data_IF_031649309177
#
_entry.id   IF_031649309177
#
_cell.length_a   1.000
_cell.length_b   1.000
_cell.length_c   1.000
_cell.angle_alpha   90.00
_cell.angle_beta   90.00
_cell.angle_gamma   90.00
#
_symmetry.space_group_name_H-M   'P 1'
#
loop_
_entity.id
_entity.type
_entity.pdbx_description
1 polymer ?
#
# COMPACT_ATOMS: atom_id res chain seq x y z
N UNK A 1 -28.27 25.28 15.14
CA UNK A 1 -27.04 25.64 14.15
C UNK A 1 -25.62 25.93 14.82
N UNK A 2 -25.28 25.64 14.99
CA UNK A 2 -23.77 26.10 15.61
C UNK A 2 -22.76 24.80 15.33
N UNK A 3 -21.68 25.05 14.00
CA UNK A 3 -20.29 24.42 13.38
C UNK A 3 -19.57 24.78 14.26
N UNK A 4 -19.67 24.71 15.52
CA UNK A 4 -18.24 24.65 16.42
C UNK A 4 -17.48 23.99 15.61
N UNK A 5 -16.78 24.44 14.76
CA UNK A 5 -15.14 23.57 13.96
C UNK A 5 -14.25 23.40 15.15
N UNK A 6 -14.05 21.91 15.25
CA UNK A 6 -12.93 21.23 16.05
C UNK A 6 -11.42 21.96 15.69
N UNK A 7 -10.88 23.01 16.74
CA UNK A 7 -9.73 23.10 15.73
C UNK A 7 -9.12 23.30 17.33
N UNK A 8 -8.66 22.09 17.82
CA UNK A 8 -7.65 21.62 18.85
C UNK A 8 -6.59 21.70 18.04
N UNK A 9 -6.01 22.01 18.38
CA UNK A 9 -3.91 21.65 18.06
C UNK A 9 -4.47 20.29 17.10
N UNK A 10 -4.54 20.49 15.61
CA UNK A 10 -3.70 18.95 14.91
C UNK A 10 -2.49 18.95 14.83
N UNK A 11 -1.97 17.76 15.63
CA UNK A 11 -0.40 17.14 15.39
C UNK A 11 -0.11 17.71 13.99
N UNK A 12 1.08 17.96 13.49
CA UNK A 12 1.31 18.07 12.21
C UNK A 12 1.51 17.26 11.67
N UNK A 13 1.32 17.15 10.47
CA UNK A 13 1.38 15.35 9.51
C UNK A 13 3.25 15.39 9.61
N UNK A 14 3.97 16.48 9.30
CA UNK A 14 5.37 16.43 8.83
C UNK A 14 5.78 17.47 9.95
N UNK A 15 7.17 17.47 10.89
CA UNK A 15 7.76 17.95 11.67
C UNK A 15 9.11 17.98 11.14
N UNK A 16 9.83 19.18 11.17
CA UNK A 16 11.04 19.52 10.96
C UNK A 16 11.51 19.38 12.47
N UNK A 17 12.56 18.53 12.63
CA UNK A 17 13.26 18.09 13.90
C UNK A 17 14.46 18.89 14.00
N UNK A 18 15.15 19.60 13.44
CA UNK A 18 16.67 19.85 13.08
C UNK A 18 16.68 20.61 11.95
N UNK A 19 17.40 22.02 12.19
CA UNK A 19 17.31 22.88 11.21
C UNK A 19 16.97 23.71 10.44
N UNK A 20 16.95 24.71 10.14
CA UNK A 20 15.85 26.09 9.40
C UNK A 20 15.78 25.80 7.84
N UNK A 21 15.33 24.69 6.94
CA UNK A 21 15.16 25.17 5.76
C UNK A 21 14.87 26.05 5.48
N UNK A 22 15.19 26.62 4.18
CA UNK A 22 14.27 27.73 3.51
C UNK A 22 13.03 27.02 2.81
N UNK A 23 12.17 28.48 2.48
CA UNK A 23 10.90 28.18 2.29
C UNK A 23 10.55 27.06 1.39
N UNK A 24 11.67 27.15 -0.42
CA UNK A 24 11.50 26.59 -1.20
C UNK A 24 12.44 24.99 -0.74
N UNK A 25 13.09 25.08 -0.01
CA UNK A 25 13.30 23.31 0.00
C UNK A 25 12.38 22.68 0.62
N UNK A 26 11.60 22.99 2.10
CA UNK A 26 10.43 23.01 2.57
C UNK A 26 9.22 22.20 1.38
N UNK A 27 9.65 23.25 0.92
CA UNK A 27 8.40 23.04 -0.61
C UNK A 27 8.67 21.96 -1.67
N UNK A 28 10.12 21.80 -1.68
CA UNK A 28 10.51 20.99 -2.58
C UNK A 28 10.24 19.53 -2.19
N UNK A 29 10.63 19.21 -1.14
CA UNK A 29 10.42 18.39 -0.03
C UNK A 29 8.88 17.87 -0.13
N UNK A 30 7.96 18.88 0.57
CA UNK A 30 6.84 18.25 0.16
C UNK A 30 6.04 17.44 -0.97
N UNK A 31 7.04 18.27 -2.29
CA UNK A 31 5.96 18.09 -3.59
C UNK A 31 6.53 16.44 -3.76
N UNK A 32 7.74 16.24 -3.50
CA UNK A 32 8.30 14.86 -3.25
C UNK A 32 7.55 13.67 -2.76
N UNK A 33 7.58 14.17 -1.40
CA UNK A 33 6.58 13.61 -0.66
C UNK A 33 4.79 13.35 -1.01
N UNK A 34 4.40 14.13 -1.57
CA UNK A 34 2.97 14.28 -1.83
C UNK A 34 3.09 13.82 -3.45
N UNK A 35 4.12 13.99 -3.95
CA UNK A 35 4.02 12.67 -5.43
C UNK A 35 4.29 11.06 -5.36
N UNK A 36 5.13 10.71 -4.18
CA UNK A 36 5.32 9.42 -3.80
C UNK A 36 4.06 9.15 -3.36
N UNK A 37 2.98 9.38 -2.51
CA UNK A 37 1.90 9.02 -1.93
C UNK A 37 0.89 9.12 -3.19
N UNK A 38 0.54 9.61 -3.80
CA UNK A 38 0.11 9.93 -5.60
C UNK A 38 0.37 8.41 -6.02
N UNK A 39 1.52 8.36 -6.15
CA UNK A 39 1.98 6.95 -7.01
C UNK A 39 1.67 5.46 -6.20
N UNK A 40 2.00 5.90 -4.86
CA UNK A 40 1.87 4.51 -4.04
C UNK A 40 0.28 4.53 -3.67
N UNK A 41 -0.52 5.46 -4.07
CA UNK A 41 -2.18 5.78 -4.10
C UNK A 41 -2.42 4.77 -5.83
N UNK A 42 -2.15 5.03 -6.64
CA UNK A 42 -2.26 4.48 -8.27
C UNK A 42 -2.09 2.95 -8.17
N UNK A 43 -0.50 2.58 -7.42
CA UNK A 43 -0.04 1.13 -7.58
C UNK A 43 -1.04 0.61 -6.26
N UNK A 44 -1.26 0.82 -5.44
CA UNK A 44 -2.63 -0.40 -4.64
C UNK A 44 -3.75 -0.11 -5.43
N UNK A 45 -4.24 0.70 -6.60
CA UNK A 45 -5.56 0.59 -7.35
C UNK A 45 -5.70 -0.74 -8.24
N UNK A 46 -4.09 -0.41 -9.15
CA UNK A 46 -3.61 -1.71 -10.22
C UNK A 46 -3.71 -2.80 -8.84
N UNK A 47 -2.81 -3.09 -7.57
CA UNK A 47 -3.11 -4.29 -6.92
C UNK A 47 -4.31 -4.65 -6.77
N UNK A 48 -5.61 -3.96 -6.60
CA UNK A 48 -6.93 -4.31 -6.48
C UNK A 48 -7.52 -5.01 -7.50
N UNK A 49 -7.34 -5.10 -8.62
CA UNK A 49 -7.63 -5.47 -9.80
C UNK A 49 -7.39 -7.13 -9.74
N UNK A 50 -8.63 -8.09 -9.62
CA UNK A 50 -8.08 -9.46 -9.57
C UNK A 50 -7.13 -9.57 -10.54
N UNK A 51 -5.59 -10.19 -10.46
CA UNK A 51 -4.69 -10.42 -11.49
C UNK A 51 -5.43 -11.60 -12.42
N UNK A 52 -5.50 -10.71 -13.66
CA UNK A 52 -5.84 -11.48 -14.04
C UNK A 52 -5.25 -12.91 -15.07
N UNK A 53 -6.00 -14.31 -14.95
CA UNK A 53 -5.74 -15.33 -15.02
C UNK A 53 -5.22 -15.51 -15.93
N UNK A 54 -3.40 -15.71 -16.32
CA UNK A 54 -2.46 -16.22 -17.09
C UNK A 54 -2.90 -16.75 -18.11
N UNK A 55 -2.52 -16.69 -19.56
CA UNK A 55 -2.88 -17.56 -20.87
C UNK A 55 -2.31 -19.05 -20.47
N UNK A 56 -1.34 -19.23 -19.43
CA UNK A 56 -0.66 -20.12 -19.07
C UNK A 56 -1.85 -20.71 -17.86
N UNK A 57 -2.43 -20.40 -17.07
CA UNK A 57 -3.33 -20.67 -16.53
C UNK A 57 -4.67 -21.02 -17.12
N UNK A 58 -5.20 -20.31 -17.98
CA UNK A 58 -6.02 -20.33 -18.68
C UNK A 58 -6.41 -22.19 -19.29
N UNK A 59 -4.71 -22.16 -20.25
CA UNK A 59 -4.46 -23.38 -20.63
C UNK A 59 -4.42 -24.85 -19.80
N UNK A 60 -4.36 -24.49 -18.89
CA UNK A 60 -4.27 -25.61 -17.81
C UNK A 60 -5.67 -26.35 -17.67
N UNK A 61 -5.19 -27.93 -18.64
CA UNK A 61 -6.65 -28.50 -18.42
C UNK A 61 -6.26 -28.84 -17.13
N UNK A 62 -7.67 -29.47 -16.24
CA UNK A 62 -7.51 -29.72 -15.35
C UNK A 62 -7.58 -31.39 -15.29
N UNK A 63 -5.70 -31.41 -15.24
CA UNK A 63 -5.64 -33.03 -14.86
C UNK A 63 -4.91 -32.78 -13.29
N UNK A 64 -4.80 -32.34 -12.88
CA UNK A 64 -4.27 -31.55 -11.60
C UNK A 64 -5.32 -31.00 -9.92
N UNK A 65 -5.57 -31.61 -9.18
CA UNK A 65 -6.20 -30.67 -8.24
C UNK A 65 -5.77 -29.69 -7.66
N UNK A 66 -5.78 -28.36 -7.06
CA UNK A 66 -5.12 -27.44 -6.64
C UNK A 66 -4.54 -27.82 -5.45
N UNK A 67 -3.22 -27.35 -5.13
CA UNK A 67 -2.52 -27.43 -3.98
C UNK A 67 -3.23 -26.60 -2.79
N UNK A 68 -3.69 -27.63 -1.68
CA UNK A 68 -3.85 -26.28 -0.44
C UNK A 68 -2.84 -26.18 0.35
N UNK A 69 -2.65 -24.78 0.14
CA UNK A 69 -1.98 -24.10 1.18
C UNK A 69 -2.66 -24.05 2.55
N UNK A 70 -1.72 -23.94 3.56
CA UNK A 70 -2.32 -23.90 4.86
C UNK A 70 -1.66 -23.73 5.68
N UNK A 71 -1.81 -23.38 7.12
CA UNK A 71 -1.18 -23.88 8.37
C UNK A 71 -1.17 -25.58 8.88
N UNK A 72 -0.19 -26.53 9.14
CA UNK A 72 -0.36 -27.77 9.10
C UNK A 72 -0.09 -28.55 7.82
N UNK A 73 -0.01 -27.91 6.81
CA UNK A 73 -0.20 -29.13 5.42
C UNK A 73 0.68 -28.77 4.95
N UNK A 74 1.93 -28.57 5.45
CA UNK A 74 3.55 -28.86 4.98
C UNK A 74 3.57 -29.91 5.88
N UNK A 75 3.55 -30.16 6.84
CA UNK A 75 4.23 -31.27 7.84
C UNK A 75 3.35 -32.55 8.05
N UNK A 76 4.01 -33.38 6.69
CA UNK A 76 4.02 -34.72 6.60
C UNK A 76 5.30 -35.34 6.29
N UNK A 77 6.15 -35.29 7.36
CA UNK A 77 7.28 -36.56 7.75
C UNK A 77 6.64 -37.50 8.61
N UNK A 78 6.72 -38.82 8.39
CA UNK A 78 6.79 -39.79 9.12
C UNK A 78 7.96 -40.37 9.73
N UNK A 79 7.96 -39.96 11.06
CA UNK A 79 9.18 -41.12 11.59
C UNK A 79 8.93 -42.32 11.02
#
# INVERSE_FOLDING_TARGET
MNDSLADGPQDPTIQVVSGNPSPEELAAVTAVLAALEAAARDESSARRLPRASSAWAESQRPLRAPLRVGAGQWNRHSA
#
